data_IF_870583290139
#
_entry.id   IF_870583290139
#
_cell.length_a   1.000
_cell.length_b   1.000
_cell.length_c   1.000
_cell.angle_alpha   90.00
_cell.angle_beta   90.00
_cell.angle_gamma   90.00
#
_symmetry.space_group_name_H-M   'P 1'
#
loop_
_entity.id
_entity.type
_entity.pdbx_description
1 polymer ?
#
# COMPACT_ATOMS: atom_id res chain seq x y z
N UNK A 1 10.59 44.21 24.35
CA UNK A 1 9.73 43.70 22.87
C UNK A 1 8.18 43.66 23.98
N UNK A 2 7.21 44.38 23.20
CA UNK A 2 5.98 44.58 23.78
C UNK A 2 5.45 43.20 23.69
N UNK A 3 4.20 42.49 25.18
CA UNK A 3 3.61 41.62 24.84
C UNK A 3 2.82 40.86 23.73
N UNK A 4 2.54 41.86 22.84
CA UNK A 4 1.44 42.31 21.49
C UNK A 4 2.56 41.61 20.48
N UNK A 5 4.11 41.99 20.44
CA UNK A 5 4.81 41.44 19.28
C UNK A 5 4.98 40.13 19.92
N UNK A 6 5.49 39.43 20.74
CA UNK A 6 6.02 37.87 21.06
C UNK A 6 4.22 37.50 21.03
N UNK A 7 3.53 37.82 21.54
CA UNK A 7 2.21 37.28 20.75
C UNK A 7 2.03 37.28 18.92
N UNK A 8 2.23 38.14 18.71
CA UNK A 8 2.06 38.09 17.02
C UNK A 8 3.36 37.04 16.16
N UNK A 9 4.27 37.18 17.28
CA UNK A 9 5.28 36.05 16.37
C UNK A 9 4.61 35.00 16.51
N UNK A 10 4.63 34.23 18.07
CA UNK A 10 3.86 33.05 18.10
C UNK A 10 2.97 32.65 17.27
N UNK A 11 2.15 33.65 16.86
CA UNK A 11 0.36 32.95 16.04
C UNK A 11 1.29 32.82 14.31
N UNK A 12 1.72 33.75 14.15
CA UNK A 12 3.10 33.29 12.80
C UNK A 12 3.44 32.18 12.85
N UNK A 13 3.96 32.01 13.62
CA UNK A 13 5.04 30.71 13.80
C UNK A 13 3.92 29.33 13.75
N UNK A 14 2.60 29.25 15.04
CA UNK A 14 2.34 28.31 14.26
C UNK A 14 1.13 28.22 13.43
N UNK A 15 0.84 29.32 12.07
CA UNK A 15 -0.18 29.60 11.44
C UNK A 15 1.41 28.62 10.24
N UNK A 16 2.28 29.05 10.86
CA UNK A 16 3.50 28.78 9.33
C UNK A 16 3.28 26.88 9.26
N UNK A 17 3.39 26.60 10.96
CA UNK A 17 3.74 25.07 11.05
C UNK A 17 2.49 24.19 10.87
N UNK A 18 1.43 25.05 11.06
CA UNK A 18 -0.04 24.46 10.55
C UNK A 18 0.18 24.18 9.00
N UNK A 19 0.28 24.98 8.29
CA UNK A 19 0.27 25.18 6.44
C UNK A 19 1.40 23.97 6.20
N UNK A 20 2.81 24.20 7.07
CA UNK A 20 3.62 22.52 6.31
C UNK A 20 3.14 21.32 6.79
N UNK A 21 2.40 21.18 7.78
CA UNK A 21 1.95 19.84 8.46
C UNK A 21 0.72 19.41 7.33
N UNK A 22 -0.19 20.62 7.13
CA UNK A 22 -1.49 20.25 5.69
C UNK A 22 -0.44 20.15 4.78
N UNK A 23 0.50 20.60 4.48
CA UNK A 23 1.18 20.68 2.69
C UNK A 23 1.99 19.38 3.01
N UNK A 24 1.99 18.57 3.68
CA UNK A 24 3.55 17.35 4.28
C UNK A 24 2.04 16.23 3.83
N UNK A 25 1.19 16.46 4.87
CA UNK A 25 0.17 15.85 4.65
C UNK A 25 -0.86 15.11 3.25
N UNK A 26 -0.70 16.44 2.73
CA UNK A 26 -1.52 16.40 1.24
C UNK A 26 -0.33 16.17 0.20
N UNK A 27 0.68 16.25 0.16
CA UNK A 27 1.95 15.57 -0.80
C UNK A 27 2.14 14.20 -0.51
N UNK A 28 2.09 13.45 0.96
CA UNK A 28 2.01 11.69 0.51
C UNK A 28 1.03 11.58 0.16
N UNK A 29 1.60 11.29 -1.09
CA UNK A 29 0.23 10.61 -1.94
C UNK A 29 0.38 9.41 -1.24
N UNK A 30 -0.83 9.21 -1.28
CA UNK A 30 -1.34 7.51 -0.50
C UNK A 30 -0.48 6.54 -1.17
N UNK A 31 0.49 5.92 -0.35
CA UNK A 31 1.94 5.11 -0.62
C UNK A 31 1.39 4.53 -2.03
N UNK A 32 1.85 4.46 -3.24
CA UNK A 32 2.15 3.66 -4.06
C UNK A 32 1.94 2.03 -3.61
N UNK A 33 0.66 1.90 -3.33
CA UNK A 33 0.19 0.31 -3.13
C UNK A 33 1.16 -0.32 -4.37
N UNK A 34 2.41 -1.04 -3.52
CA UNK A 34 2.97 -2.11 -3.65
C UNK A 34 1.96 -3.09 -3.72
N UNK A 35 1.50 -3.44 -4.90
CA UNK A 35 1.11 -4.20 -5.53
C UNK A 35 1.82 -5.41 -5.20
N UNK A 36 1.44 -5.87 -3.31
CA UNK A 36 1.72 -7.04 -2.85
C UNK A 36 1.54 -8.61 -3.72
N UNK A 37 2.68 -9.02 -4.26
CA UNK A 37 2.63 -10.22 -5.26
C UNK A 37 1.48 -11.40 -4.58
N UNK A 38 0.52 -10.84 -5.31
CA UNK A 38 -1.24 -11.61 -4.99
C UNK A 38 -0.41 -13.22 -4.82
N UNK A 39 -0.21 -13.58 -3.91
CA UNK A 39 -0.12 -15.21 -3.68
C UNK A 39 -0.59 -16.04 -4.94
N UNK A 40 -0.03 -16.98 -5.46
CA UNK A 40 -0.21 -17.80 -6.45
C UNK A 40 -1.27 -18.41 -6.35
N UNK A 41 -2.38 -17.99 -7.36
CA UNK A 41 -4.08 -18.71 -7.15
C UNK A 41 -3.77 -20.07 -7.45
N UNK A 42 -4.05 -20.71 -6.49
CA UNK A 42 -4.26 -22.32 -6.61
C UNK A 42 -5.81 -22.89 -6.87
N UNK A 43 -5.89 -24.15 -7.46
CA UNK A 43 -7.11 -24.67 -7.30
C UNK A 43 -6.78 -26.13 -7.36
N UNK A 44 -7.81 -26.36 -6.48
CA UNK A 44 -7.84 -28.17 -5.59
C UNK A 44 -8.73 -28.63 -7.15
N UNK A 45 -8.12 -29.89 -7.56
CA UNK A 45 -8.71 -30.99 -8.18
C UNK A 45 -8.45 -32.44 -7.86
N UNK A 46 -9.30 -33.01 -8.35
CA UNK A 46 -9.28 -34.70 -7.77
C UNK A 46 -8.44 -35.12 -9.18
N UNK A 47 -7.46 -36.01 -9.26
CA UNK A 47 -6.67 -37.02 -10.07
C UNK A 47 -7.27 -38.16 -10.43
N UNK A 48 -7.02 -39.10 -11.80
CA UNK A 48 -7.25 -40.22 -11.99
C UNK A 48 -7.30 -41.13 -10.78
N UNK A 49 -6.03 -40.92 -10.20
CA UNK A 49 -5.94 -41.73 -8.87
C UNK A 49 -7.05 -41.48 -7.70
N UNK A 50 -7.49 -40.58 -7.82
CA UNK A 50 -8.55 -40.31 -6.81
C UNK A 50 -7.66 -39.20 -5.02
N UNK A 51 -6.55 -38.87 -5.83
CA UNK A 51 -5.90 -37.77 -5.20
C UNK A 51 -6.42 -36.49 -5.57
N UNK A 52 -6.15 -35.87 -4.28
CA UNK A 52 -6.75 -34.21 -4.29
C UNK A 52 -4.93 -33.64 -4.87
N UNK A 53 -4.96 -32.62 -5.80
CA UNK A 53 -3.84 -31.59 -5.79
C UNK A 53 -4.01 -30.31 -6.13
N UNK A 54 -3.26 -29.75 -5.99
CA UNK A 54 -3.39 -28.18 -6.20
C UNK A 54 -2.71 -27.75 -7.13
N UNK A 55 -3.43 -27.05 -8.01
CA UNK A 55 -3.06 -26.97 -9.30
C UNK A 55 -2.99 -25.34 -9.66
N UNK A 56 -1.43 -24.51 -9.78
CA UNK A 56 -2.12 -23.19 -10.33
C UNK A 56 -3.08 -22.53 -11.15
N UNK A 57 -4.02 -21.69 -11.21
CA UNK A 57 -4.72 -21.44 -11.96
C UNK A 57 -4.16 -20.42 -13.15
N UNK A 58 -3.02 -19.88 -13.22
CA UNK A 58 -2.52 -19.34 -13.68
C UNK A 58 -0.35 -20.25 -14.44
N UNK A 59 -0.74 -21.15 -14.83
CA UNK A 59 -0.20 -22.30 -15.27
C UNK A 59 0.72 -21.35 -16.30
N UNK A 60 1.81 -21.05 -16.36
CA UNK A 60 3.09 -20.42 -17.22
C UNK A 60 3.22 -21.13 -18.10
N UNK A 61 3.15 -22.64 -17.80
CA UNK A 61 4.11 -23.78 -18.32
C UNK A 61 3.03 -25.00 -18.17
N UNK A 62 2.49 -25.96 -19.33
CA UNK A 62 2.47 -26.84 -19.02
C UNK A 62 2.48 -27.96 -19.66
N UNK A 63 3.49 -29.38 -19.18
CA UNK A 63 3.57 -30.12 -20.12
C UNK A 63 2.87 -31.32 -19.94
N UNK A 64 2.20 -31.82 -20.92
CA UNK A 64 1.29 -32.77 -21.65
C UNK A 64 2.06 -34.27 -21.50
N UNK A 65 1.51 -35.12 -20.28
CA UNK A 65 1.93 -36.91 -20.64
C UNK A 65 1.54 -37.60 -20.62
N UNK A 66 1.04 -38.28 -21.79
CA UNK A 66 0.46 -38.99 -22.18
C UNK A 66 0.64 -40.38 -21.67
#
# INVERSE_FOLDING_TARGET
MERRTIALVIVLVVTVVLLGVAAVMVFRAPGSQETKPQAPRVITVVDFSNRTVEVPVNASRVVAIG
#
